data_IF_725781661418
#
_entry.id   IF_725781661418
#
_cell.length_a   1.000
_cell.length_b   1.000
_cell.length_c   1.000
_cell.angle_alpha   90.00
_cell.angle_beta   90.00
_cell.angle_gamma   90.00
#
_symmetry.space_group_name_H-M   'P 1'
#
loop_
_entity.id
_entity.type
_entity.pdbx_description
1 polymer ?
#
# COMPACT_ATOMS: atom_id res chain seq x y z
N UNK A 1 20.32 -10.18 7.76
CA UNK A 1 18.95 -10.62 8.16
C UNK A 1 18.39 -11.59 7.99
N UNK A 2 17.91 -12.78 8.50
CA UNK A 2 17.21 -13.74 8.03
C UNK A 2 16.13 -12.91 7.05
N UNK A 3 15.92 -13.52 6.22
CA UNK A 3 14.61 -12.79 5.61
C UNK A 3 13.05 -13.46 5.77
N UNK A 4 13.49 -14.88 6.67
CA UNK A 4 12.30 -15.55 7.21
C UNK A 4 12.09 -14.57 8.30
N UNK A 5 12.42 -13.56 9.35
CA UNK A 5 12.16 -12.71 10.10
C UNK A 5 11.68 -11.52 9.22
N UNK A 6 12.07 -11.13 8.05
CA UNK A 6 11.65 -9.71 7.66
C UNK A 6 11.86 -8.80 8.05
N UNK A 7 11.83 -7.30 7.53
CA UNK A 7 12.72 -6.22 7.16
C UNK A 7 11.97 -5.40 8.79
N UNK A 8 12.85 -4.30 9.17
CA UNK A 8 12.46 -3.42 10.18
C UNK A 8 11.82 -2.29 9.75
N UNK A 9 12.25 -2.10 8.70
CA UNK A 9 11.96 -1.03 7.84
C UNK A 9 11.46 -1.13 5.82
N UNK A 10 10.30 -0.66 6.05
CA UNK A 10 9.69 -0.87 4.62
C UNK A 10 9.51 0.50 3.85
N UNK A 11 10.14 1.14 2.60
CA UNK A 11 10.02 2.13 2.06
C UNK A 11 9.10 1.95 0.62
N UNK A 12 8.63 2.24 0.08
CA UNK A 12 8.09 2.25 -1.01
C UNK A 12 7.64 3.88 -1.70
N UNK A 13 8.07 3.66 -3.05
CA UNK A 13 7.43 4.74 -3.85
C UNK A 13 6.96 4.35 -5.21
N UNK A 14 6.06 3.54 -5.48
CA UNK A 14 5.23 2.92 -6.83
C UNK A 14 4.49 3.84 -7.53
N UNK A 15 4.71 3.75 -8.87
CA UNK A 15 4.34 4.39 -10.07
C UNK A 15 3.28 3.58 -10.75
N UNK A 16 2.49 4.15 -11.66
CA UNK A 16 1.28 3.76 -12.54
C UNK A 16 0.56 2.42 -11.61
N UNK A 17 0.54 2.05 -10.10
CA UNK A 17 -0.10 1.44 -9.75
C UNK A 17 -1.07 1.96 -8.38
N UNK A 18 -2.17 1.76 -8.44
CA UNK A 18 -2.40 1.91 -6.40
C UNK A 18 -1.78 0.87 -5.57
N UNK A 19 -1.77 1.93 -4.78
CA UNK A 19 -0.65 1.17 -3.33
C UNK A 19 -1.80 -0.24 -2.63
N UNK A 20 -3.14 0.27 -3.08
CA UNK A 20 -3.91 -1.11 -2.23
C UNK A 20 -3.33 -2.49 -2.89
N UNK A 21 -3.24 -2.09 -3.92
CA UNK A 21 -2.86 -3.37 -4.77
C UNK A 21 -1.61 -4.10 -4.68
N UNK A 22 -0.19 -3.29 -4.39
CA UNK A 22 0.96 -3.32 -3.82
C UNK A 22 0.99 -4.10 -2.17
N UNK A 23 0.44 -2.79 -1.48
CA UNK A 23 0.39 -3.71 0.43
C UNK A 23 0.68 -5.25 0.52
N UNK A 24 -1.02 -5.78 -0.11
CA UNK A 24 -0.97 -7.30 0.01
C UNK A 24 0.21 -8.15 0.05
N UNK A 25 1.02 -8.12 -1.11
CA UNK A 25 2.22 -8.50 -1.62
C UNK A 25 3.34 -8.52 -0.70
N UNK A 26 3.78 -7.25 0.23
CA UNK A 26 4.95 -6.99 0.63
C UNK A 26 4.29 -6.76 2.38
N UNK A 27 3.14 -6.73 3.14
CA UNK A 27 3.27 -6.33 4.43
C UNK A 27 3.81 -7.47 5.23
N UNK A 28 3.44 -9.04 4.36
CA UNK A 28 4.42 -10.15 5.48
C UNK A 28 5.75 -10.00 5.40
N UNK A 29 6.22 -9.28 5.17
CA UNK A 29 7.99 -9.19 4.75
C UNK A 29 8.09 -8.08 6.00
N UNK A 30 7.32 -7.67 6.54
CA UNK A 30 7.56 -6.72 7.90
C UNK A 30 7.64 -6.87 8.87
N UNK A 31 8.97 -7.49 10.20
CA UNK A 31 8.45 -8.14 11.50
C UNK A 31 7.56 -7.55 11.97
N UNK A 32 7.32 -8.03 12.98
CA UNK A 32 6.20 -7.61 14.13
C UNK A 32 6.42 -6.12 14.52
N UNK A 33 7.86 -5.93 14.45
CA UNK A 33 8.31 -4.24 15.04
C UNK A 33 8.53 -3.64 14.18
N UNK A 34 8.29 -3.94 13.18
CA UNK A 34 8.41 -3.00 11.76
C UNK A 34 7.62 -2.04 11.81
N UNK A 35 8.43 -1.01 10.86
CA UNK A 35 7.50 0.19 10.07
C UNK A 35 7.65 0.21 8.91
N UNK A 36 6.47 0.58 8.70
CA UNK A 36 5.98 0.36 6.99
C UNK A 36 5.37 2.48 6.74
N UNK A 37 6.25 2.42 5.62
CA UNK A 37 6.63 4.37 5.19
C UNK A 37 6.65 4.62 3.75
N UNK A 38 5.27 4.00 3.36
CA UNK A 38 4.90 5.00 2.06
C UNK A 38 4.35 5.78 1.41
N UNK A 39 4.82 6.16 0.02
CA UNK A 39 4.50 7.51 -0.60
C UNK A 39 2.99 7.10 -1.40
N UNK A 40 2.17 8.04 -1.28
CA UNK A 40 0.79 7.78 -1.89
C UNK A 40 0.95 8.42 -3.01
N UNK A 41 0.50 8.49 -3.86
CA UNK A 41 0.34 8.79 -5.11
C UNK A 41 -1.20 9.52 -6.00
N UNK A 42 -1.43 10.76 -5.32
CA UNK A 42 -3.55 10.30 -5.45
C UNK A 42 -3.46 9.94 -6.73
N UNK A 43 -2.61 10.31 -8.05
CA UNK A 43 -3.20 10.38 -9.30
C UNK A 43 -3.23 8.93 -9.79
N UNK A 44 -2.72 7.75 -8.92
CA UNK A 44 -2.51 6.56 -9.34
C UNK A 44 -3.42 5.94 -8.16
N UNK A 45 -4.34 7.09 -7.37
CA UNK A 45 -5.63 6.26 -6.52
C UNK A 45 -6.75 6.77 -7.12
N UNK A 46 -7.00 7.43 -7.60
CA UNK A 46 -8.42 7.63 -8.33
C UNK A 46 -8.35 6.99 -10.12
N UNK A 47 -9.62 7.57 -10.53
CA UNK A 47 -9.82 6.64 -11.42
C UNK A 47 -10.22 7.58 -12.50
N UNK A 48 -9.93 7.54 -13.92
CA UNK A 48 -9.18 8.44 -14.69
C UNK A 48 -10.18 9.67 -15.21
N UNK A 49 -10.90 9.29 -14.78
CA UNK A 49 -12.19 10.43 -14.84
C UNK A 49 -11.80 11.69 -14.04
N UNK A 50 -11.61 11.19 -13.02
CA UNK A 50 -10.85 12.12 -11.56
C UNK A 50 -9.50 13.04 -11.98
N UNK A 51 -8.73 12.50 -12.94
CA UNK A 51 -7.69 13.27 -12.50
C UNK A 51 -7.75 13.69 -13.92
N UNK A 52 -6.79 15.24 -14.07
CA UNK A 52 -7.02 15.89 -14.74
C UNK A 52 -6.08 15.92 -16.10
N UNK A 53 -5.90 16.89 -17.04
CA UNK A 53 -5.04 16.60 -18.43
C UNK A 53 -3.53 16.75 -17.90
N UNK A 54 -2.46 15.65 -18.42
CA UNK A 54 -1.75 15.35 -18.04
C UNK A 54 -1.23 14.73 -16.62
N UNK A 55 -2.30 13.82 -16.13
CA UNK A 55 -2.28 13.31 -15.21
C UNK A 55 -2.23 13.73 -13.64
N UNK A 56 -2.76 15.56 -12.86
CA UNK A 56 -2.47 16.05 -12.36
C UNK A 56 -4.10 16.00 -11.63
N UNK A 57 -3.73 16.33 -10.24
CA UNK A 57 -5.16 15.74 -9.51
C UNK A 57 -5.25 17.22 -9.06
N UNK A 58 -6.18 18.33 -9.62
CA UNK A 58 -6.47 19.50 -9.52
C UNK A 58 -7.36 19.84 -7.98
N UNK A 59 -8.38 18.84 -8.23
CA UNK A 59 -9.21 19.16 -6.91
C UNK A 59 -8.68 17.81 -5.88
N UNK A 60 -8.27 18.81 -4.91
CA UNK A 60 -7.80 18.39 -3.33
C UNK A 60 -9.41 18.08 -2.82
N UNK A 61 -10.49 17.91 -3.03
CA UNK A 61 -11.81 17.12 -2.42
C UNK A 61 -11.65 15.96 -2.68
N UNK A 62 -10.70 15.17 -3.69
CA UNK A 62 -10.44 13.76 -3.33
C UNK A 62 -9.39 13.05 -1.91
N UNK A 63 -8.70 14.03 -1.60
CA UNK A 63 -7.85 13.61 -1.14
C UNK A 63 -8.02 12.90 0.56
N UNK A 64 -9.22 13.19 0.75
CA UNK A 64 -10.17 12.75 2.22
C UNK A 64 -10.42 10.83 1.40
N UNK A 65 -10.73 11.18 0.59
CA UNK A 65 -11.14 9.75 -0.32
C UNK A 65 -10.56 8.97 -0.50
N UNK A 66 -8.84 9.42 -0.49
CA UNK A 66 -7.78 9.08 -0.95
C UNK A 66 -7.23 8.28 0.76
N UNK A 67 -7.41 9.12 1.26
CA UNK A 67 -6.60 8.54 2.87
C UNK A 67 -7.80 7.67 3.17
N UNK A 68 -8.96 7.79 3.14
CA UNK A 68 -10.07 6.63 3.58
C UNK A 68 -9.05 5.03 2.87
N UNK A 69 -9.28 5.63 1.97
CA UNK A 69 -9.03 4.24 0.85
C UNK A 69 -7.50 3.36 1.18
N UNK A 70 -6.64 4.30 1.68
CA UNK A 70 -5.09 3.55 2.18
C UNK A 70 -5.47 3.38 3.23
N UNK A 71 -6.04 4.30 4.32
CA UNK A 71 -6.46 3.55 5.74
C UNK A 71 -7.17 2.45 6.03
N UNK A 72 -7.93 1.97 4.79
CA UNK A 72 -9.14 0.83 5.04
C UNK A 72 -8.31 0.03 4.74
N UNK A 73 -7.28 -0.19 3.46
CA UNK A 73 -6.64 -1.69 2.92
C UNK A 73 -5.72 -2.12 4.27
N UNK A 74 -4.91 -0.90 4.70
CA UNK A 74 -4.18 -1.14 5.49
C UNK A 74 -4.78 -1.50 7.01
N UNK A 75 -5.41 -1.45 7.27
CA UNK A 75 -6.81 -1.97 8.46
C UNK A 75 -7.06 -3.72 8.07
N UNK A 76 -7.62 -3.64 6.89
CA UNK A 76 -7.84 -5.06 6.89
C UNK A 76 -7.23 -5.56 6.61
N UNK A 77 -5.46 -5.59 6.55
CA UNK A 77 -4.41 -6.33 6.26
C UNK A 77 -4.11 -6.65 7.68
N UNK A 78 -4.54 -6.30 8.56
CA UNK A 78 -3.98 -6.46 10.42
C UNK A 78 -3.58 -4.76 10.86
N UNK A 79 -3.31 -4.27 10.07
CA UNK A 79 -1.91 -3.11 10.17
C UNK A 79 -2.48 -2.13 11.15
N UNK A 80 -1.88 -1.04 12.23
CA UNK A 80 -2.40 0.26 12.43
C UNK A 80 -1.66 1.39 11.99
N UNK A 81 -2.39 2.14 10.97
CA UNK A 81 -1.95 3.28 10.41
C UNK A 81 -1.54 4.29 11.65
N UNK A 82 -0.47 4.70 11.80
CA UNK A 82 0.29 5.40 12.34
C UNK A 82 0.72 6.85 12.38
N UNK A 83 0.65 7.05 10.99
CA UNK A 83 0.98 8.66 10.23
C UNK A 83 0.41 8.93 9.23
N UNK A 84 -0.38 9.84 9.05
CA UNK A 84 -0.55 10.25 7.09
C UNK A 84 0.02 12.17 7.16
N UNK A 85 0.95 12.18 6.22
CA UNK A 85 1.27 13.45 6.29
C UNK A 85 1.84 13.75 5.20
N UNK A 86 1.82 15.08 4.69
CA UNK A 86 2.07 15.68 3.19
C UNK A 86 3.24 15.79 2.96
N UNK A 87 3.71 15.34 1.90
CA UNK A 87 4.95 15.40 1.84
C UNK A 87 5.42 17.04 1.29
N UNK A 88 6.78 17.25 1.78
CA UNK A 88 6.96 18.58 1.98
C UNK A 88 7.35 19.01 0.48
N UNK A 89 7.32 18.21 -0.91
CA UNK A 89 8.16 18.26 -2.05
C UNK A 89 6.82 17.78 -2.91
N UNK A 90 6.19 18.64 -3.69
CA UNK A 90 5.51 18.21 -4.92
C UNK A 90 6.26 16.67 -5.86
N UNK A 91 5.01 16.08 -5.91
CA UNK A 91 5.67 15.29 -7.56
C UNK A 91 6.27 15.45 -8.39
N UNK A 92 7.27 15.07 -9.43
CA UNK A 92 7.57 15.37 -10.91
C UNK A 92 7.07 16.22 -11.39
N UNK A 93 5.62 15.83 -11.73
CA UNK A 93 4.85 16.47 -12.22
C UNK A 93 3.58 17.48 -11.40
N UNK A 94 4.30 17.65 -10.51
CA UNK A 94 3.54 18.80 -9.39
C UNK A 94 2.53 18.53 -8.99
N UNK A 95 2.47 17.04 -9.05
CA UNK A 95 1.19 16.44 -8.14
C UNK A 95 1.48 16.62 -6.45
N UNK A 96 0.68 16.97 -5.66
CA UNK A 96 0.68 16.55 -4.19
C UNK A 96 0.51 15.23 -4.11
N UNK A 97 1.77 14.96 -2.83
CA UNK A 97 1.80 13.31 -2.37
C UNK A 97 1.56 13.47 -1.01
N UNK A 98 1.55 12.23 -0.80
CA UNK A 98 1.82 12.33 1.51
C UNK A 98 2.16 10.49 1.36
N UNK A 99 3.06 10.76 2.69
CA UNK A 99 3.42 9.67 3.41
C UNK A 99 1.96 9.22 4.29
N UNK A 100 2.17 7.66 4.01
CA UNK A 100 1.44 6.88 4.96
C UNK A 100 2.17 6.23 5.85
N UNK A 101 2.34 5.98 7.04
CA UNK A 101 3.04 5.37 8.25
C UNK A 101 2.22 4.36 9.05
N UNK A 102 2.79 3.29 8.96
CA UNK A 102 1.86 1.93 9.70
C UNK A 102 2.57 0.94 10.45
N UNK A 103 2.51 0.21 11.36
CA UNK A 103 2.89 -0.75 12.08
C UNK A 103 2.00 -2.06 12.45
N UNK A 104 2.59 -2.98 13.05
CA UNK A 104 1.93 -4.04 13.12
C UNK A 104 1.13 -3.73 14.89
N UNK A 105 0.09 -3.53 15.24
CA UNK A 105 -0.89 -2.79 16.35
C UNK A 105 -0.06 -3.83 17.84
N UNK A 106 0.09 -5.18 17.58
CA UNK A 106 0.64 -6.06 18.73
C UNK A 106 1.72 -6.95 18.30
N UNK A 107 2.53 -7.24 18.65
CA UNK A 107 3.34 -7.76 18.35
C UNK A 107 3.01 -9.16 18.55
N UNK A 108 2.59 -9.65 19.59
CA UNK A 108 1.99 -11.23 20.04
C UNK A 108 0.95 -11.60 19.41
N UNK A 109 -0.08 -10.71 18.85
CA UNK A 109 -1.09 -11.08 17.80
C UNK A 109 -0.87 -10.82 16.66
N UNK A 110 0.22 -10.82 16.05
CA UNK A 110 1.28 -10.12 14.43
C UNK A 110 0.76 -11.15 13.65
N UNK A 111 1.55 -12.49 14.11
CA UNK A 111 2.13 -13.63 13.28
C UNK A 111 0.86 -14.08 12.28
N UNK A 112 -0.19 -14.50 13.64
CA UNK A 112 -1.60 -14.83 12.36
C UNK A 112 -2.10 -13.87 11.73
N UNK A 113 -1.79 -12.43 11.89
CA UNK A 113 -1.99 -11.15 10.63
C UNK A 113 -1.38 -11.51 9.49
N UNK A 114 0.09 -11.61 9.74
CA UNK A 114 1.37 -11.59 8.55
C UNK A 114 0.85 -12.83 7.87
N UNK A 115 0.72 -13.98 8.43
CA UNK A 115 0.52 -15.53 8.15
C UNK A 115 -0.50 -15.02 7.04
N UNK A 116 -1.60 -14.81 7.62
CA UNK A 116 -2.91 -14.40 6.59
C UNK A 116 -2.83 -14.04 5.16
N UNK A 117 -2.21 -12.31 5.36
CA UNK A 117 -1.64 -12.06 4.48
C UNK A 117 -0.78 -12.46 3.26
N UNK A 118 -0.16 -13.65 3.74
CA UNK A 118 0.75 -14.55 2.96
C UNK A 118 0.06 -15.35 2.27
N UNK A 119 -0.26 -15.68 2.76
CA UNK A 119 -1.59 -16.88 2.59
C UNK A 119 -2.76 -16.46 1.03
N UNK A 120 -3.23 -15.67 1.86
CA UNK A 120 -4.17 -14.98 0.56
C UNK A 120 -3.44 -14.00 -0.54
N UNK A 121 -2.21 -13.67 -0.49
CA UNK A 121 -1.30 -13.15 -1.56
C UNK A 121 -0.88 -14.53 -2.20
N UNK A 122 -0.13 -15.61 -1.68
CA UNK A 122 0.23 -16.71 -2.33
C UNK A 122 -1.00 -17.43 -3.33
N UNK A 123 -2.07 -17.41 -2.21
CA UNK A 123 -3.33 -17.52 -3.51
C UNK A 123 -3.85 -16.96 -4.60
N UNK A 124 -3.80 -15.77 -4.40
CA UNK A 124 -4.28 -14.58 -5.50
C UNK A 124 -3.15 -15.24 -6.88
N UNK A 125 -1.93 -14.98 -6.30
CA UNK A 125 -1.04 -15.44 -7.22
C UNK A 125 -0.98 -16.90 -8.35
N UNK A 126 -1.81 -18.05 -6.83
CA UNK A 126 -1.75 -19.45 -7.95
C UNK A 126 -3.03 -19.07 -8.61
N UNK A 127 -4.04 -18.41 -8.22
CA UNK A 127 -5.40 -18.22 -9.57
C UNK A 127 -4.68 -17.62 -10.52
N UNK A 128 -3.69 -16.37 -10.55
CA UNK A 128 -3.74 -15.48 -11.43
C UNK A 128 -2.88 -16.52 -12.37
N UNK A 129 -1.66 -17.16 -11.85
CA UNK A 129 -1.12 -17.99 -12.71
C UNK A 129 -2.13 -19.27 -13.55
N UNK A 130 -3.08 -19.90 -12.60
CA UNK A 130 -3.58 -21.03 -13.37
C UNK A 130 -4.35 -20.07 -14.72
N UNK A 131 -5.25 -19.10 -14.45
CA UNK A 131 -6.02 -18.41 -15.00
C UNK A 131 -5.09 -18.00 -16.39
N UNK A 132 -3.69 -17.96 -16.54
CA UNK A 132 -2.59 -17.34 -17.60
C UNK A 132 -2.84 -18.91 -17.92
N UNK A 133 -2.39 -19.83 -17.53
CA UNK A 133 -2.01 -20.90 -18.09
C UNK A 133 -3.16 -21.61 -19.11
N UNK A 134 -4.65 -21.63 -18.92
CA UNK A 134 -5.95 -22.01 -19.33
C UNK A 134 -6.28 -20.81 -20.20
N UNK A 135 -6.01 -19.60 -20.30
CA UNK A 135 -6.50 -18.54 -21.06
C UNK A 135 -5.59 -19.04 -23.04
N UNK A 136 -6.66 -19.42 -23.62
CA UNK A 136 -6.54 -19.43 -24.94
C UNK A 136 -6.74 -18.24 -25.90
#
# INVERSE_FOLDING_TARGET
PDALEGFDLMVGDVSFISLTLVLPGVVHLLKPTGQLLMLVKPQFELQPGQVGKGGIVKDDTHFPFIENRVRTALTELGMKVTGWLDSPIAGGDGNHEFFVQACWPDPAAVLPAREATRVAHEADLAAKAYAKANDY
#
